data_IF_544485035167
#
_entry.id   IF_544485035167
#
_cell.length_a   1.000
_cell.length_b   1.000
_cell.length_c   1.000
_cell.angle_alpha   90.00
_cell.angle_beta   90.00
_cell.angle_gamma   90.00
#
_symmetry.space_group_name_H-M   'P 1'
#
loop_
_entity.id
_entity.type
_entity.pdbx_description
1 polymer ?
#
# COMPACT_ATOMS: atom_id res chain seq x y z
N UNK A 1 5.31 8.43 -10.78
CA UNK A 1 5.79 8.12 -9.29
C UNK A 1 5.03 9.03 -8.33
N UNK A 2 5.60 10.18 -8.35
CA UNK A 2 4.74 11.39 -7.71
C UNK A 2 3.62 11.24 -7.27
N UNK A 3 2.52 10.91 -8.21
CA UNK A 3 0.74 10.64 -7.89
C UNK A 3 0.60 9.78 -6.91
N UNK A 4 1.71 8.97 -6.83
CA UNK A 4 1.58 7.73 -5.74
C UNK A 4 2.33 8.31 -4.57
N UNK A 5 3.17 8.83 -4.05
CA UNK A 5 4.21 9.39 -3.11
C UNK A 5 2.66 10.56 -2.52
N UNK A 6 2.48 11.18 -3.09
CA UNK A 6 1.21 12.01 -2.69
C UNK A 6 0.04 11.30 -1.97
N UNK A 7 -0.25 10.27 -2.87
CA UNK A 7 -1.41 9.55 -2.44
C UNK A 7 -1.57 8.39 -1.22
N UNK A 8 -0.06 8.55 -1.24
CA UNK A 8 0.59 7.70 0.19
C UNK A 8 0.32 8.65 0.91
N UNK A 9 1.37 10.02 1.30
CA UNK A 9 0.94 10.73 2.05
C UNK A 9 -0.33 11.74 2.58
N UNK A 10 -1.23 11.57 1.76
CA UNK A 10 -2.62 11.95 2.06
C UNK A 10 -3.44 10.94 2.98
N UNK A 11 -2.56 9.52 2.28
CA UNK A 11 -3.59 8.32 3.07
C UNK A 11 -2.78 8.64 4.19
N UNK A 12 -1.86 8.68 4.56
CA UNK A 12 -1.29 8.68 6.07
C UNK A 12 -1.65 9.81 7.14
N UNK A 13 -1.77 11.25 6.33
CA UNK A 13 -2.73 11.83 6.95
C UNK A 13 -4.08 11.32 7.62
N UNK A 14 -4.68 10.67 6.82
CA UNK A 14 -6.20 10.51 7.02
C UNK A 14 -5.83 9.32 8.07
N UNK A 15 -5.15 8.44 7.93
CA UNK A 15 -4.82 7.25 9.11
C UNK A 15 -4.56 8.38 10.67
N UNK A 16 -3.87 8.78 10.25
CA UNK A 16 -3.14 9.83 11.34
C UNK A 16 -4.24 10.67 12.48
N UNK A 17 -5.70 11.36 11.29
CA UNK A 17 -6.51 11.94 11.83
C UNK A 17 -7.32 11.05 12.23
N UNK A 18 -8.02 9.88 12.14
CA UNK A 18 -8.70 8.89 12.18
C UNK A 18 -8.46 8.49 13.34
N UNK A 19 -7.23 8.29 13.79
CA UNK A 19 -6.67 7.15 14.47
C UNK A 19 -6.58 5.75 14.47
N UNK A 20 -6.77 5.26 12.76
CA UNK A 20 -6.88 4.36 12.41
C UNK A 20 -5.78 3.11 12.53
N UNK A 21 -5.88 2.11 12.72
CA UNK A 21 -5.13 0.69 13.38
C UNK A 21 -4.95 0.11 11.90
N UNK A 22 -5.74 -0.20 11.44
CA UNK A 22 -4.98 -1.37 10.24
C UNK A 22 -5.81 -0.76 9.01
N UNK A 23 -5.04 -0.81 7.43
CA UNK A 23 -5.24 -0.19 6.23
C UNK A 23 -5.59 -1.86 5.28
N UNK A 24 -6.67 -1.94 4.75
CA UNK A 24 -6.74 -3.35 3.48
C UNK A 24 -6.86 -2.77 2.63
N UNK A 25 -5.68 -2.81 1.87
CA UNK A 25 -5.06 -2.61 0.50
C UNK A 25 -5.52 -4.20 -0.72
N UNK A 26 -5.83 -3.53 -1.70
CA UNK A 26 -5.95 -4.38 -3.18
C UNK A 26 -4.62 -4.99 -3.62
N UNK A 27 -4.71 -6.13 -3.15
CA UNK A 27 -3.54 -7.28 -3.67
C UNK A 27 -2.90 -6.83 -5.04
N UNK A 28 -1.56 -7.31 -5.14
CA UNK A 28 -0.51 -6.89 -6.24
C UNK A 28 -0.66 -5.76 -6.50
N UNK A 29 -1.25 -4.71 -6.02
CA UNK A 29 -1.56 -3.47 -6.62
C UNK A 29 -0.10 -2.30 -6.44
N UNK A 30 0.61 -1.70 -7.10
CA UNK A 30 1.70 -0.99 -7.02
C UNK A 30 1.96 -0.13 -6.01
N UNK A 31 0.11 0.32 -5.63
CA UNK A 31 0.37 1.09 -4.25
C UNK A 31 -0.39 0.45 -3.11
N UNK A 32 -0.85 -0.11 -3.22
CA UNK A 32 -1.76 -0.54 -2.02
C UNK A 32 -1.63 -2.42 -1.79
N UNK A 33 -0.61 -3.07 -2.67
CA UNK A 33 -0.45 -4.24 -2.38
C UNK A 33 0.69 -4.62 -0.92
N UNK A 34 0.54 -5.12 -1.07
CA UNK A 34 1.32 -6.11 0.24
C UNK A 34 1.93 -7.46 0.15
N UNK A 35 3.28 -7.38 0.26
CA UNK A 35 4.26 -8.40 0.32
C UNK A 35 4.41 -9.10 -1.19
N UNK A 36 3.59 -8.67 -1.87
CA UNK A 36 3.27 -8.60 -3.60
C UNK A 36 3.12 -7.49 -4.77
N UNK A 37 3.65 -7.52 -5.56
CA UNK A 37 2.91 -5.96 -6.60
C UNK A 37 3.12 -6.43 -8.01
N UNK A 38 2.45 -5.78 -9.01
CA UNK A 38 2.76 -5.49 -10.44
C UNK A 38 4.07 -4.91 -10.38
N UNK A 39 4.90 -5.34 -11.59
CA UNK A 39 6.35 -4.93 -11.87
C UNK A 39 5.74 -2.96 -12.50
N UNK A 40 4.91 -3.22 -12.45
CA UNK A 40 4.23 -1.54 -13.49
C UNK A 40 4.49 -1.39 -14.63
N UNK A 41 4.81 -2.46 -15.97
CA UNK A 41 5.67 -2.72 -16.93
C UNK A 41 4.20 -3.06 -18.09
N UNK A 42 3.14 -3.21 -17.02
CA UNK A 42 1.90 -3.91 -17.77
C UNK A 42 2.26 -5.37 -18.45
N UNK A 43 3.45 -5.88 -17.95
CA UNK A 43 3.91 -7.41 -17.86
C UNK A 43 2.90 -8.25 -17.87
N UNK A 44 2.25 -8.28 -16.62
CA UNK A 44 1.52 -9.12 -16.19
C UNK A 44 2.65 -9.78 -14.36
N UNK A 45 3.90 -9.33 -14.37
CA UNK A 45 4.69 -9.79 -13.70
C UNK A 45 4.56 -9.62 -12.53
N UNK A 46 4.83 -10.56 -11.32
CA UNK A 46 4.88 -10.11 -10.53
C UNK A 46 6.40 -9.92 -9.57
N UNK A 47 6.65 -9.45 -8.93
CA UNK A 47 7.59 -9.05 -7.77
C UNK A 47 7.10 -8.95 -6.08
N UNK A 48 8.14 -9.72 -5.48
CA UNK A 48 8.55 -9.22 -3.99
C UNK A 48 8.42 -7.88 -3.88
N UNK A 49 7.59 -7.35 -2.62
CA UNK A 49 7.66 -6.20 -2.63
C UNK A 49 6.11 -5.50 -2.00
N UNK A 50 6.10 -4.17 -1.53
CA UNK A 50 5.22 -3.29 -0.78
C UNK A 50 4.84 -2.57 -1.84
N UNK A 51 3.44 -2.19 -2.05
CA UNK A 51 3.07 -1.15 -2.86
C UNK A 51 3.38 0.33 -2.13
N UNK A 52 3.88 1.33 -2.94
CA UNK A 52 4.10 3.24 -2.31
C UNK A 52 3.23 3.09 -1.06
N UNK A 53 1.72 2.77 -0.96
CA UNK A 53 1.46 3.77 0.34
C UNK A 53 1.12 2.38 1.17
N UNK A 54 1.31 0.86 1.07
CA UNK A 54 1.48 -0.01 1.77
C UNK A 54 3.32 0.13 2.37
N UNK A 55 4.34 0.62 1.87
CA UNK A 55 5.44 0.66 2.34
C UNK A 55 5.10 1.76 3.18
N UNK A 56 4.46 2.90 2.84
CA UNK A 56 4.65 4.09 3.85
C UNK A 56 3.77 4.06 4.86
N UNK A 57 2.96 3.31 5.32
CA UNK A 57 1.53 2.90 6.10
C UNK A 57 2.51 1.97 7.53
N UNK A 58 2.96 1.16 6.95
CA UNK A 58 4.06 -0.08 7.63
C UNK A 58 4.92 0.72 8.23
N UNK A 59 6.37 1.48 7.47
CA UNK A 59 6.84 2.38 8.32
C UNK A 59 6.65 3.41 9.33
N UNK A 60 5.14 3.99 9.46
CA UNK A 60 4.42 4.21 10.78
C UNK A 60 3.87 3.59 11.67
N UNK A 61 4.30 1.89 11.25
CA UNK A 61 3.90 1.27 12.52
C UNK A 61 1.99 0.75 11.93
N UNK A 62 1.31 1.02 10.86
CA UNK A 62 0.31 0.58 10.66
C UNK A 62 0.51 -1.43 10.41
N UNK A 63 -0.76 -1.43 10.80
CA UNK A 63 -1.06 -3.14 10.32
C UNK A 63 -1.55 -2.98 9.01
N UNK A 64 -1.23 -3.44 7.90
CA UNK A 64 -1.87 -3.33 6.82
C UNK A 64 -1.72 -4.69 5.85
N UNK A 65 -2.69 -5.38 5.66
CA UNK A 65 -3.42 -6.70 5.43
C UNK A 65 -4.27 -6.21 3.47
N UNK A 66 -3.74 -7.17 2.86
CA UNK A 66 -4.48 -7.22 1.71
C UNK A 66 -6.21 -7.84 1.50
N UNK A 67 -7.25 -7.74 1.13
CA UNK A 67 -8.64 -9.00 0.57
C UNK A 67 -8.38 -9.98 0.58
N UNK A 68 -7.66 -10.58 0.49
CA UNK A 68 -6.61 -12.11 0.50
C UNK A 68 -6.42 -12.45 1.86
N UNK A 69 -6.17 -11.71 3.07
CA UNK A 69 -6.07 -12.14 4.47
C UNK A 69 -7.01 -11.54 5.64
N UNK A 70 -8.30 -11.45 4.52
CA UNK A 70 -9.80 -11.97 5.46
C UNK A 70 -10.65 -12.67 5.56
#
# INVERSE_FOLDING_TARGET
TQKFISGAEETLKIVRLFQIGEFIGKSRSPSCGCGQIYDGTFSRKLIDGDGVTTALLKRNGLSVITEEDL
#
